data_IF_633886563451
#
_entry.id   IF_633886563451
#
_cell.length_a   1.000
_cell.length_b   1.000
_cell.length_c   1.000
_cell.angle_alpha   90.00
_cell.angle_beta   90.00
_cell.angle_gamma   90.00
#
_symmetry.space_group_name_H-M   'P 1'
#
loop_
_entity.id
_entity.type
_entity.pdbx_description
1 polymer ?
#
# COMPACT_ATOMS: atom_id res chain seq x y z
N UNK A 1 10.07 1.70 -36.71
CA UNK A 1 9.21 0.97 -36.20
C UNK A 1 8.53 0.78 -34.73
N UNK A 2 7.81 1.53 -34.75
CA UNK A 2 6.68 2.33 -33.53
C UNK A 2 5.33 1.86 -33.92
N UNK A 3 5.03 0.96 -34.82
CA UNK A 3 3.17 0.74 -35.44
C UNK A 3 2.84 -0.53 -34.50
N UNK A 4 3.81 -1.25 -33.94
CA UNK A 4 3.67 -2.44 -33.79
C UNK A 4 2.68 -2.47 -32.42
N UNK A 5 3.40 -1.66 -31.63
CA UNK A 5 2.91 -1.58 -29.62
C UNK A 5 1.98 -1.00 -29.47
N UNK A 6 1.54 -0.11 -30.22
CA UNK A 6 -0.02 0.70 -30.03
C UNK A 6 -1.06 -0.52 -30.25
N UNK A 7 -0.90 -1.21 -31.31
CA UNK A 7 -2.35 -2.41 -31.98
C UNK A 7 -2.07 -3.32 -31.27
N UNK A 8 -1.24 -3.67 -30.28
CA UNK A 8 -1.16 -4.93 -29.48
C UNK A 8 -2.01 -4.05 -27.83
N UNK A 9 -1.92 -3.09 -27.36
CA UNK A 9 -2.34 -2.48 -26.66
C UNK A 9 -3.76 -2.10 -26.91
N UNK A 10 -4.52 -1.94 -28.00
CA UNK A 10 -5.79 -1.72 -28.40
C UNK A 10 -6.57 -2.87 -28.88
N UNK A 11 -6.00 -4.23 -29.18
CA UNK A 11 -6.63 -5.14 -29.05
C UNK A 11 -6.50 -6.07 -27.73
N UNK A 12 -6.02 -5.89 -27.11
CA UNK A 12 -5.77 -6.05 -25.62
C UNK A 12 -7.01 -5.37 -24.92
N UNK A 13 -7.11 -4.19 -24.92
CA UNK A 13 -8.83 -3.61 -24.44
C UNK A 13 -9.88 -4.06 -25.12
N UNK A 14 -9.83 -4.13 -26.48
CA UNK A 14 -10.86 -4.86 -27.02
C UNK A 14 -11.28 -5.91 -26.60
N UNK A 15 -10.32 -6.91 -26.44
CA UNK A 15 -10.43 -8.44 -26.23
C UNK A 15 -10.79 -8.47 -24.62
N UNK A 16 -10.44 -7.62 -23.67
CA UNK A 16 -10.75 -7.52 -22.30
C UNK A 16 -12.35 -7.26 -22.19
N UNK A 17 -12.49 -6.03 -22.81
CA UNK A 17 -13.99 -5.65 -22.89
C UNK A 17 -15.07 -6.94 -23.29
N UNK A 18 -14.28 -7.37 -24.11
CA UNK A 18 -15.15 -9.05 -24.84
C UNK A 18 -15.03 -10.19 -23.90
N UNK A 19 -14.18 -10.03 -23.12
CA UNK A 19 -13.79 -11.18 -21.56
C UNK A 19 -14.86 -11.03 -20.75
N UNK A 20 -15.04 -9.62 -20.58
CA UNK A 20 -15.77 -9.13 -19.13
C UNK A 20 -17.35 -9.26 -19.56
N UNK A 21 -17.93 -9.22 -21.13
CA UNK A 21 -19.39 -9.68 -21.13
C UNK A 21 -19.68 -11.09 -21.28
N UNK A 22 -18.63 -12.28 -21.54
CA UNK A 22 -18.26 -13.15 -21.44
C UNK A 22 -18.64 -13.93 -19.73
N UNK A 23 -18.01 -13.14 -18.99
CA UNK A 23 -17.39 -13.48 -17.59
C UNK A 23 -18.56 -13.12 -16.42
N UNK A 24 -19.17 -12.10 -16.96
CA UNK A 24 -20.62 -11.91 -16.67
C UNK A 24 -21.85 -12.90 -15.96
N UNK A 25 -21.60 -14.28 -16.98
CA UNK A 25 -22.41 -15.36 -17.16
C UNK A 25 -21.75 -16.66 -17.00
N UNK A 26 -20.53 -16.71 -16.45
CA UNK A 26 -19.98 -18.22 -15.54
C UNK A 26 -19.27 -18.12 -14.33
N UNK A 27 -19.78 -18.69 -13.52
CA UNK A 27 -19.45 -18.83 -12.02
C UNK A 27 -18.57 -19.75 -12.05
N UNK A 28 -17.50 -19.46 -12.29
CA UNK A 28 -16.02 -20.22 -11.99
C UNK A 28 -16.17 -20.85 -10.71
N UNK A 29 -16.06 -22.66 -10.60
CA UNK A 29 -15.94 -23.12 -9.68
C UNK A 29 -14.91 -23.52 -8.83
N UNK A 30 -14.71 -22.92 -8.02
CA UNK A 30 -13.32 -22.74 -7.05
C UNK A 30 -12.44 -23.82 -7.28
N UNK A 31 -11.92 -24.55 -7.52
CA UNK A 31 -10.91 -25.90 -6.98
C UNK A 31 -10.37 -25.17 -5.15
N UNK A 32 -10.61 -26.26 -4.72
CA UNK A 32 -9.72 -26.56 -3.35
C UNK A 32 -9.25 -24.78 -2.52
N UNK A 33 -10.00 -24.85 -1.67
CA UNK A 33 -9.87 -24.42 -0.34
C UNK A 33 -8.23 -25.12 0.10
N UNK A 34 -7.20 -24.16 0.01
CA UNK A 34 -6.32 -24.57 0.55
C UNK A 34 -6.03 -24.53 1.98
N UNK A 35 -5.62 -25.40 2.99
CA UNK A 35 -6.11 -25.19 4.22
C UNK A 35 -5.08 -24.92 4.70
N UNK A 36 -5.49 -23.06 5.56
CA UNK A 36 -4.67 -22.49 6.22
C UNK A 36 -4.20 -23.46 7.40
N UNK A 37 -2.93 -23.80 7.79
CA UNK A 37 -2.74 -24.61 9.06
C UNK A 37 -2.22 -23.66 10.10
N UNK A 38 -3.13 -22.95 11.33
CA UNK A 38 -2.78 -22.52 12.39
C UNK A 38 -1.94 -22.67 12.43
N UNK A 39 -0.65 -22.28 12.57
CA UNK A 39 0.56 -22.65 13.13
C UNK A 39 1.21 -21.29 14.08
N UNK A 40 0.97 -21.62 15.02
CA UNK A 40 1.58 -20.40 16.01
C UNK A 40 3.52 -20.45 15.66
N UNK A 41 3.44 -19.13 15.84
CA UNK A 41 4.46 -18.20 16.16
C UNK A 41 5.77 -18.74 15.87
N UNK A 42 6.82 -18.32 14.42
CA UNK A 42 8.48 -17.82 14.44
C UNK A 42 8.33 -16.92 13.68
N UNK A 43 9.00 -15.70 14.10
CA UNK A 43 9.30 -14.42 13.59
C UNK A 43 9.88 -14.34 12.41
N UNK A 44 10.38 -16.13 12.03
CA UNK A 44 10.80 -15.61 10.42
C UNK A 44 10.09 -16.48 9.10
N UNK A 45 9.36 -16.61 9.36
CA UNK A 45 7.99 -17.17 8.41
C UNK A 45 7.76 -16.13 7.84
N UNK A 46 6.97 -14.65 8.31
CA UNK A 46 6.43 -14.19 7.35
C UNK A 46 7.37 -13.71 6.05
N UNK A 47 8.40 -13.52 5.71
CA UNK A 47 9.08 -13.32 4.59
C UNK A 47 8.44 -14.22 3.43
N UNK A 48 8.80 -15.70 3.95
CA UNK A 48 8.29 -16.76 2.72
C UNK A 48 6.79 -17.01 3.15
N UNK A 49 5.41 -16.26 3.85
CA UNK A 49 4.22 -16.48 3.40
C UNK A 49 4.06 -15.32 2.70
N UNK A 50 4.91 -14.15 3.00
CA UNK A 50 4.46 -13.02 1.98
C UNK A 50 5.01 -13.45 0.69
N UNK A 51 6.24 -13.55 -0.06
CA UNK A 51 6.49 -14.41 -1.11
C UNK A 51 5.70 -15.11 -1.94
N UNK A 52 5.66 -15.92 -1.11
CA UNK A 52 4.04 -17.38 -1.56
C UNK A 52 3.56 -16.57 -1.71
N UNK A 53 2.51 -16.27 -1.19
CA UNK A 53 1.55 -15.38 -1.71
C UNK A 53 1.24 -14.30 -2.90
N UNK A 54 2.73 -13.69 -2.74
CA UNK A 54 2.61 -12.72 -3.92
C UNK A 54 3.09 -13.75 -5.01
N UNK A 55 3.65 -14.77 -5.31
CA UNK A 55 3.73 -15.87 -6.38
C UNK A 55 2.70 -16.55 -6.88
N UNK A 56 1.34 -16.71 -5.85
CA UNK A 56 0.20 -17.55 -5.76
C UNK A 56 -0.86 -16.71 -6.79
N UNK A 57 -0.35 -14.94 -6.61
CA UNK A 57 -1.28 -14.10 -6.59
C UNK A 57 -1.14 -13.53 -8.47
N UNK A 58 0.87 -13.86 -8.99
CA UNK A 58 0.84 -13.72 -9.99
C UNK A 58 0.75 -14.95 -10.81
N UNK A 59 0.78 -16.14 -10.55
CA UNK A 59 -0.04 -17.64 -10.74
C UNK A 59 -1.37 -17.51 -11.63
N UNK A 60 -1.87 -16.96 -10.64
CA UNK A 60 -3.65 -16.67 -10.82
C UNK A 60 -4.05 -15.93 -11.71
N UNK A 61 -3.12 -14.89 -11.92
CA UNK A 61 -3.18 -13.69 -13.19
C UNK A 61 -2.61 -14.38 -14.30
N UNK A 62 -1.68 -15.12 -14.55
CA UNK A 62 -0.56 -15.76 -15.68
C UNK A 62 -1.75 -17.42 -16.41
N UNK A 63 -2.37 -17.52 -15.16
CA UNK A 63 -4.19 -18.34 -15.51
C UNK A 63 -4.89 -17.69 -16.46
N UNK A 64 -5.03 -16.80 -15.85
CA UNK A 64 -6.39 -15.62 -16.54
C UNK A 64 -6.63 -14.85 -17.52
N UNK A 65 -4.91 -14.54 -17.65
CA UNK A 65 -4.59 -13.62 -18.94
C UNK A 65 -3.72 -14.70 -20.06
N UNK A 66 -3.52 -15.67 -19.61
CA UNK A 66 -2.75 -16.42 -20.60
C UNK A 66 -1.22 -15.94 -20.84
N UNK A 67 -0.51 -15.33 -20.15
CA UNK A 67 0.47 -14.51 -20.74
C UNK A 67 1.25 -14.43 -19.22
N UNK A 68 2.77 -14.75 -19.58
CA UNK A 68 3.44 -14.52 -18.32
C UNK A 68 3.91 -12.86 -17.69
N UNK A 69 4.22 -12.58 -16.61
CA UNK A 69 4.20 -11.57 -15.85
C UNK A 69 5.20 -11.17 -14.98
N UNK A 70 6.57 -10.26 -15.28
CA UNK A 70 7.61 -10.30 -14.34
C UNK A 70 7.49 -10.15 -12.97
N UNK A 71 7.93 -10.88 -12.40
CA UNK A 71 8.24 -10.81 -10.71
C UNK A 71 9.07 -9.92 -10.42
N UNK A 72 8.50 -9.35 -9.18
CA UNK A 72 8.75 -7.76 -8.71
C UNK A 72 9.93 -8.22 -7.77
N UNK A 73 10.85 -7.36 -7.12
CA UNK A 73 11.67 -7.13 -5.95
C UNK A 73 10.69 -7.10 -4.77
N UNK A 74 10.36 -7.76 -3.73
CA UNK A 74 9.78 -7.98 -2.67
C UNK A 74 10.65 -7.40 -1.15
N UNK A 75 10.02 -6.30 -0.71
CA UNK A 75 11.14 -5.62 0.23
C UNK A 75 10.09 -5.65 1.56
N UNK A 76 10.29 -5.99 2.89
CA UNK A 76 10.22 -5.58 4.03
C UNK A 76 10.19 -4.61 5.11
N UNK A 77 10.84 -3.69 4.52
CA UNK A 77 11.24 -2.26 4.88
C UNK A 77 10.02 -1.46 5.18
N UNK A 78 8.73 -1.28 4.63
CA UNK A 78 7.42 -0.31 4.59
C UNK A 78 7.82 0.17 6.16
N UNK A 79 7.08 1.10 6.38
CA UNK A 79 7.01 1.84 7.96
C UNK A 79 5.60 2.97 7.87
N UNK A 80 5.17 2.84 9.09
CA UNK A 80 4.06 3.93 9.57
C UNK A 80 2.98 3.41 8.70
N UNK A 81 1.49 3.95 8.24
CA UNK A 81 0.44 3.94 7.90
C UNK A 81 -0.04 3.11 7.08
N UNK A 82 1.01 3.06 5.96
CA UNK A 82 0.81 1.91 4.76
C UNK A 82 1.02 1.03 5.28
N UNK A 83 0.00 -0.27 4.72
CA UNK A 83 0.35 -1.77 4.50
C UNK A 83 0.80 -2.59 3.57
N UNK A 84 0.75 -1.69 2.47
CA UNK A 84 1.15 -2.25 1.22
C UNK A 84 1.94 -0.78 0.10
N UNK A 85 3.02 -1.07 -0.79
CA UNK A 85 3.11 -0.04 -1.47
C UNK A 85 3.88 -0.58 -2.85
N UNK A 86 2.93 -0.76 -3.74
CA UNK A 86 3.45 -1.04 -5.64
C UNK A 86 4.24 0.31 -5.76
N UNK A 87 5.73 -0.16 -6.03
CA UNK A 87 6.18 0.64 -6.90
C UNK A 87 6.18 0.30 -8.82
N UNK A 88 5.76 0.98 -9.37
CA UNK A 88 5.30 0.49 -10.43
C UNK A 88 6.41 0.54 -11.80
N UNK A 89 7.10 1.32 -11.87
CA UNK A 89 8.46 1.16 -12.66
C UNK A 89 9.82 0.85 -11.86
N UNK A 90 9.86 0.85 -10.77
CA UNK A 90 11.17 -0.04 -10.35
C UNK A 90 10.27 -1.81 -10.04
N UNK A 91 9.14 -2.54 -10.68
CA UNK A 91 8.14 -3.66 -10.16
C UNK A 91 8.81 -3.56 -8.89
N UNK A 92 8.65 -3.29 -7.78
CA UNK A 92 8.43 -2.83 -6.16
C UNK A 92 7.71 -3.42 -5.43
N UNK A 93 7.24 -4.45 -4.54
CA UNK A 93 6.42 -4.53 -4.03
C UNK A 93 7.09 -4.19 -2.63
N UNK A 94 6.68 -3.07 -1.42
CA UNK A 94 7.22 -2.65 -0.37
C UNK A 94 5.88 -3.15 0.95
N UNK A 95 6.02 -4.34 2.12
CA UNK A 95 5.54 -4.49 2.92
C UNK A 95 5.72 -3.84 4.24
N UNK A 96 4.53 -3.59 4.93
CA UNK A 96 4.52 -3.42 6.43
C UNK A 96 4.92 -4.42 7.60
N UNK A 97 6.11 -5.15 7.97
CA UNK A 97 6.16 -6.07 8.78
C UNK A 97 5.28 -5.69 10.34
N UNK A 98 5.24 -5.05 11.00
CA UNK A 98 4.04 -4.43 11.66
C UNK A 98 2.91 -4.58 11.13
N UNK A 99 1.69 -3.97 10.70
CA UNK A 99 1.08 -4.24 10.39
C UNK A 99 0.52 -5.85 10.15
N UNK A 100 1.32 -6.41 9.12
CA UNK A 100 1.37 -7.83 9.21
C UNK A 100 1.27 -8.48 10.28
N UNK A 101 2.14 -8.85 11.19
CA UNK A 101 1.71 -9.35 12.47
C UNK A 101 0.86 -9.29 13.30
N UNK A 102 0.13 -7.37 13.11
CA UNK A 102 -1.26 -7.39 13.83
C UNK A 102 -2.45 -8.12 13.32
N UNK A 103 -2.51 -7.86 11.49
CA UNK A 103 -3.47 -8.49 10.96
C UNK A 103 -3.09 -9.97 9.80
N UNK A 104 -2.33 -10.79 9.93
CA UNK A 104 -1.71 -11.32 9.24
C UNK A 104 -2.73 -11.95 7.82
N UNK A 105 -3.81 -12.68 8.56
CA UNK A 105 -4.81 -13.33 7.64
C UNK A 105 -5.56 -12.26 6.93
N UNK A 106 -5.86 -11.12 7.32
CA UNK A 106 -6.26 -10.11 6.07
C UNK A 106 -5.38 -9.38 5.57
N UNK A 107 -4.15 -9.32 5.79
CA UNK A 107 -3.05 -8.82 5.25
C UNK A 107 -2.62 -9.65 3.75
N UNK A 108 -2.53 -11.15 4.00
CA UNK A 108 -2.38 -11.68 3.23
C UNK A 108 -3.58 -11.70 2.11
N UNK A 109 -4.96 -12.01 2.58
CA UNK A 109 -6.22 -11.80 1.72
C UNK A 109 -6.25 -11.02 1.14
N UNK A 110 -6.31 -9.20 1.64
CA UNK A 110 -6.43 -8.18 0.83
C UNK A 110 -5.21 -8.04 0.50
N UNK A 111 -4.78 -7.00 1.37
CA UNK A 111 -3.23 -6.44 1.40
C UNK A 111 -1.85 -7.05 0.10
N UNK A 112 -2.04 -8.21 0.09
CA UNK A 112 -1.07 -8.74 -0.89
C UNK A 112 -1.48 -8.52 -2.25
N UNK A 113 -3.05 -9.16 -2.86
CA UNK A 113 -3.31 -9.19 -3.65
C UNK A 113 -3.48 -7.69 -3.81
N UNK A 114 -4.09 -6.64 -3.63
CA UNK A 114 -4.05 -5.54 -4.13
C UNK A 114 -2.75 -4.87 -4.35
N UNK A 115 -1.51 -4.86 -3.75
CA UNK A 115 -0.62 -4.70 -4.65
C UNK A 115 -0.32 -5.14 -5.41
N UNK A 116 -0.52 -6.48 -5.83
CA UNK A 116 0.02 -7.24 -6.54
C UNK A 116 -0.57 -6.83 -8.03
N UNK A 117 -1.97 -6.81 -7.46
CA UNK A 117 -3.20 -6.20 -8.97
C UNK A 117 -2.19 -4.88 -9.57
N UNK A 118 -1.88 -4.00 -8.72
CA UNK A 118 -1.37 -2.62 -9.40
C UNK A 118 0.19 -2.87 -9.97
N UNK A 119 0.66 -3.83 -10.14
CA UNK A 119 2.18 -4.25 -10.75
C UNK A 119 1.15 -5.16 -11.92
N UNK A 120 -0.09 -6.32 -11.74
CA UNK A 120 -0.42 -6.54 -12.81
C UNK A 120 -0.95 -5.73 -13.52
N UNK A 121 -1.91 -4.57 -13.21
CA UNK A 121 -2.40 -3.73 -14.33
C UNK A 121 -1.51 -2.90 -14.84
N UNK A 122 -0.50 -2.54 -14.63
CA UNK A 122 0.61 -1.66 -15.20
C UNK A 122 1.34 -2.24 -16.40
N UNK A 123 1.60 -3.70 -16.05
CA UNK A 123 2.49 -4.62 -17.17
C UNK A 123 1.50 -4.86 -18.41
N UNK A 124 0.08 -4.85 -18.05
CA UNK A 124 -1.14 -5.15 -18.67
C UNK A 124 -1.26 -3.93 -19.69
N UNK A 125 -1.67 -3.13 -18.91
CA UNK A 125 -2.43 -1.59 -19.61
C UNK A 125 -1.11 -0.07 -20.00
N UNK A 126 0.05 -0.07 -19.04
CA UNK A 126 1.12 0.42 -19.06
C UNK A 126 0.91 2.03 -17.71
N UNK A 127 1.01 2.62 -18.35
CA UNK A 127 1.18 4.07 -17.27
C UNK A 127 0.37 4.85 -17.28
N UNK A 128 -0.57 4.90 -18.19
CA UNK A 128 -2.13 5.64 -18.36
C UNK A 128 -2.85 5.27 -17.98
N UNK A 129 -2.99 4.48 -16.76
CA UNK A 129 -4.15 4.00 -15.77
C UNK A 129 -4.43 4.44 -14.81
N UNK A 130 -5.78 4.86 -13.86
CA UNK A 130 -5.86 5.15 -12.85
C UNK A 130 -5.28 4.46 -11.92
N UNK A 131 -4.60 4.66 -10.44
CA UNK A 131 -4.27 3.63 -9.45
C UNK A 131 -5.53 2.67 -9.15
N UNK A 132 -6.45 2.88 -9.13
CA UNK A 132 -7.69 2.26 -8.10
C UNK A 132 -8.69 2.22 -9.59
N UNK A 133 -8.82 2.35 -10.74
CA UNK A 133 -9.36 2.37 -11.95
C UNK A 133 -9.94 1.29 -12.34
N UNK A 134 -10.67 1.23 -13.44
CA UNK A 134 -11.51 0.26 -13.96
C UNK A 134 -10.63 -1.65 -13.94
N UNK A 135 -9.18 -1.40 -14.35
CA UNK A 135 -8.62 -2.28 -14.90
C UNK A 135 -7.95 -2.78 -13.67
N UNK A 136 -7.37 -1.75 -12.25
CA UNK A 136 -6.73 -2.63 -11.00
C UNK A 136 -8.43 -3.35 -11.01
N UNK A 137 -9.30 -2.39 -10.53
CA UNK A 137 -10.68 -3.29 -10.00
C UNK A 137 -10.74 -4.59 -10.40
N UNK A 138 -11.01 -4.62 -11.84
CA UNK A 138 -11.48 -5.86 -12.40
C UNK A 138 -9.50 -7.12 -12.39
N UNK A 139 -9.25 -7.01 -12.26
CA UNK A 139 -8.39 -7.53 -11.47
C UNK A 139 -8.42 -8.09 -10.18
N UNK A 140 -8.84 -7.38 -9.37
CA UNK A 140 -8.85 -7.64 -7.76
C UNK A 140 -10.31 -8.82 -7.84
N UNK A 141 -11.47 -7.95 -9.16
CA UNK A 141 -12.67 -8.83 -8.59
C UNK A 141 -12.70 -10.24 -9.77
N UNK A 142 -11.86 -10.38 -10.94
CA UNK A 142 -12.09 -11.42 -11.33
C UNK A 142 -10.57 -12.22 -11.86
N UNK A 143 -9.40 -11.64 -11.27
CA UNK A 143 -8.59 -12.24 -10.83
C UNK A 143 -8.39 -13.20 -9.44
N UNK A 144 -8.99 -12.32 -8.73
CA UNK A 144 -8.62 -12.76 -7.09
C UNK A 144 -9.85 -12.58 -6.67
N UNK A 145 -11.01 -12.61 -6.92
CA UNK A 145 -12.35 -12.66 -6.53
C UNK A 145 -12.24 -11.87 -5.24
N UNK A 146 -11.89 -11.12 -5.00
CA UNK A 146 -11.93 -9.90 -4.19
C UNK A 146 -12.72 -8.61 -4.70
N UNK A 147 -13.16 -7.93 -3.16
CA UNK A 147 -13.60 -6.54 -3.38
C UNK A 147 -12.76 -5.90 -3.74
N UNK A 148 -12.80 -4.69 -4.57
CA UNK A 148 -11.76 -3.85 -4.65
C UNK A 148 -12.03 -2.48 -4.00
N UNK A 149 -11.24 -2.65 -2.33
CA UNK A 149 -11.25 -1.94 -1.53
C UNK A 149 -9.58 -1.00 -1.52
N UNK A 150 -10.25 0.22 -1.76
CA UNK A 150 -8.66 1.33 -1.87
C UNK A 150 -8.13 1.46 -0.94
N UNK A 151 -8.56 0.77 0.34
CA UNK A 151 -7.41 1.09 1.69
C UNK A 151 -8.20 -0.22 2.40
N UNK A 152 -7.03 -0.60 3.19
CA UNK A 152 -6.90 -1.38 4.44
C UNK A 152 -7.94 -1.30 5.56
N UNK A 153 -8.82 -1.39 6.36
CA UNK A 153 -9.03 -1.13 7.98
C UNK A 153 -8.51 -1.51 9.15
N UNK A 154 -7.17 -1.59 8.73
CA UNK A 154 -6.33 -1.59 10.19
C UNK A 154 -6.12 -1.06 10.86
N UNK A 155 -6.35 -0.92 12.27
CA UNK A 155 -6.20 0.09 13.35
C UNK A 155 -4.83 -0.20 13.64
N UNK A 156 -4.58 0.94 13.54
CA UNK A 156 -3.26 1.76 13.06
C UNK A 156 -3.12 1.91 14.39
N UNK A 157 -2.13 1.51 15.99
CA UNK A 157 -1.85 1.94 16.85
C UNK A 157 -1.40 3.61 16.62
N UNK A 158 -1.30 4.65 16.88
CA UNK A 158 -0.96 5.54 16.54
C UNK A 158 -0.15 5.46 17.96
N UNK A 159 1.58 5.61 17.61
CA UNK A 159 2.42 6.18 18.80
C UNK A 159 2.00 7.23 19.12
N UNK A 160 2.44 7.37 20.60
CA UNK A 160 2.15 8.59 21.55
C UNK A 160 3.54 9.20 21.31
N UNK A 161 2.69 10.41 20.84
CA UNK A 161 3.89 11.36 20.42
C UNK A 161 4.33 12.62 21.35
N UNK A 162 5.76 12.86 21.19
CA UNK A 162 6.37 13.89 22.81
C UNK A 162 5.70 15.08 21.98
N UNK A 163 5.14 16.14 21.99
CA UNK A 163 4.79 17.66 21.99
C UNK A 163 5.67 18.32 23.05
N UNK A 164 6.07 19.11 22.43
CA UNK A 164 7.56 20.13 23.30
C UNK A 164 6.99 21.34 23.25
N UNK A 165 6.19 21.95 24.11
CA UNK A 165 5.47 23.71 24.17
C UNK A 165 6.25 24.43 24.14
N UNK A 166 5.85 25.51 22.82
CA UNK A 166 6.73 26.68 23.00
C UNK A 166 5.20 27.82 23.30
N UNK A 167 6.08 28.74 23.87
CA UNK A 167 4.76 29.90 23.85
C UNK A 167 5.84 31.48 23.61
N UNK A 168 4.89 32.33 23.58
CA UNK A 168 5.23 33.69 23.00
C UNK A 168 4.77 34.43 24.19
N UNK A 169 4.43 36.09 23.55
CA UNK A 169 3.99 37.06 24.97
C UNK A 169 2.72 36.98 25.03
N UNK A 170 2.35 36.12 24.06
CA UNK A 170 0.55 36.31 23.80
C UNK A 170 -0.04 35.27 25.02
N UNK A 171 -1.57 36.04 25.42
CA UNK A 171 -1.87 35.34 26.12
C UNK A 171 -2.14 33.72 25.65
N UNK A 172 -2.26 32.84 27.12
CA UNK A 172 -3.15 31.29 25.99
C UNK A 172 -2.56 30.87 25.14
N UNK A 173 -0.93 31.00 25.21
CA UNK A 173 -0.27 30.43 23.42
C UNK A 173 0.61 29.24 23.66
N UNK A 174 -0.15 28.77 23.57
CA UNK A 174 0.62 27.12 23.55
C UNK A 174 0.67 26.35 22.03
N UNK A 175 1.52 26.28 21.95
CA UNK A 175 2.33 26.07 20.19
C UNK A 175 3.16 24.52 20.43
N UNK A 176 2.28 23.73 20.26
CA UNK A 176 2.73 22.30 20.11
C UNK A 176 3.83 21.82 19.30
N UNK A 177 5.25 21.89 18.88
CA UNK A 177 5.92 21.16 18.06
C UNK A 177 6.42 19.72 18.40
N UNK A 178 6.58 19.05 17.52
CA UNK A 178 6.87 17.82 17.15
C UNK A 178 8.47 17.44 17.34
N UNK A 179 9.13 16.63 17.66
CA UNK A 179 10.13 16.39 18.59
C UNK A 179 11.24 16.71 16.74
N UNK A 180 10.79 16.41 15.41
CA UNK A 180 11.86 16.69 14.36
C UNK A 180 11.67 18.82 14.67
N UNK A 181 10.52 19.00 14.86
CA UNK A 181 10.96 20.45 14.57
C UNK A 181 11.11 20.96 16.18
N UNK A 182 11.41 20.28 17.18
CA UNK A 182 12.53 20.79 18.53
C UNK A 182 13.74 20.38 17.99
N UNK A 183 14.44 19.61 17.61
CA UNK A 183 15.26 19.12 17.03
C UNK A 183 15.91 20.54 16.12
N UNK A 184 15.32 20.79 15.15
CA UNK A 184 15.62 22.10 14.62
C UNK A 184 15.92 23.08 15.33
N UNK A 185 15.08 23.61 16.40
CA UNK A 185 15.27 24.57 16.92
C UNK A 185 16.90 24.58 18.60
N UNK A 186 16.91 23.31 18.50
CA UNK A 186 18.55 23.10 19.02
C UNK A 186 19.31 23.41 17.90
N UNK A 187 19.22 23.24 17.10
CA UNK A 187 20.16 23.69 15.72
C UNK A 187 19.99 24.77 15.33
N UNK A 188 19.12 25.59 16.09
CA UNK A 188 19.26 27.09 15.93
C UNK A 188 17.43 27.75 15.02
N UNK A 189 17.54 26.66 14.48
CA UNK A 189 16.07 27.10 13.74
C UNK A 189 15.16 28.19 14.25
N UNK A 190 15.04 29.78 14.05
CA UNK A 190 14.16 30.45 14.67
C UNK A 190 12.59 30.15 14.55
N UNK A 191 11.77 29.96 14.88
CA UNK A 191 10.35 29.98 14.75
C UNK A 191 9.38 31.33 15.59
N UNK A 192 8.48 32.08 14.86
CA UNK A 192 8.15 33.30 14.81
C UNK A 192 6.57 33.07 15.13
N UNK A 193 5.89 33.70 15.93
CA UNK A 193 4.39 33.39 16.45
C UNK A 193 3.77 33.96 15.37
N UNK A 194 2.84 33.40 14.78
CA UNK A 194 2.03 34.23 13.47
C UNK A 194 0.96 35.61 14.23
N UNK A 195 0.60 35.71 15.16
CA UNK A 195 -0.22 36.94 16.02
C UNK A 195 0.94 37.78 16.45
N UNK A 196 2.32 37.99 16.85
CA UNK A 196 2.99 39.16 17.82
C UNK A 196 4.33 38.89 17.53
N UNK A 197 4.66 38.45 16.26
CA UNK A 197 6.00 38.13 15.64
C UNK A 197 7.09 37.96 16.64
N UNK A 198 7.32 37.72 17.29
CA UNK A 198 7.85 37.80 18.57
C UNK A 198 8.10 36.22 18.57
N UNK A 199 9.23 35.71 18.51
CA UNK A 199 10.28 34.06 18.65
C UNK A 199 9.41 33.46 20.08
N UNK A 200 9.06 31.94 19.72
CA UNK A 200 8.57 30.94 20.16
C UNK A 200 9.54 30.42 20.62
N UNK A 201 9.85 30.46 22.33
CA UNK A 201 10.54 30.21 22.79
C UNK A 201 9.56 28.59 23.85
N UNK A 202 10.88 27.86 24.00
CA UNK A 202 10.56 26.43 24.68
C UNK A 202 10.82 26.43 26.05
N UNK A 203 9.07 26.47 26.48
CA UNK A 203 8.97 26.36 27.86
C UNK A 203 9.17 25.33 29.05
N UNK A 204 9.52 24.72 28.43
CA UNK A 204 10.35 23.33 29.63
C UNK A 204 9.13 22.05 29.33
N UNK A 205 8.12 22.28 28.91
CA UNK A 205 6.60 21.35 29.03
C UNK A 205 7.06 20.78 27.88
N UNK A 206 6.57 19.02 28.05
CA UNK A 206 6.08 18.00 27.26
C UNK A 206 4.58 17.51 27.41
N UNK A 207 4.11 17.27 26.36
CA UNK A 207 2.68 16.17 26.11
C UNK A 207 2.81 15.48 25.91
N UNK A 208 2.67 14.08 25.88
CA UNK A 208 2.08 12.83 25.17
C UNK A 208 0.93 13.06 24.23
N UNK A 209 1.14 13.01 23.35
CA UNK A 209 -0.57 12.89 22.88
C UNK A 209 -0.90 11.47 21.93
#
# INVERSE_FOLDING_TARGET
MGANLLVIAVRDQARFHGLMKTIGRQQVRNPSACGIIAGSGEPNRMPELLNTRVEDCFQQAEVFFKRPFKRPVVSFKLRGQKAGVAHLHENLLRFNPQLYRENSEDFLKQTVPHEVAHLVAHQLFGERISPHGEEWQLIMRGVYELPPNRCHTYAIKRRSATRYIYRCPCPDSDFPFSAQRHALVKQGRGYLCRRCRNPLVFSGLTRIE
#
